data_IF_356860971933
#
_entry.id   IF_356860971933
#
_cell.length_a   1.000
_cell.length_b   1.000
_cell.length_c   1.000
_cell.angle_alpha   90.00
_cell.angle_beta   90.00
_cell.angle_gamma   90.00
#
_symmetry.space_group_name_H-M   'P 1'
#
loop_
_entity.id
_entity.type
_entity.pdbx_description
1 polymer ?
#
# COMPACT_ATOMS: atom_id res chain seq x y z
N UNK A 1 0.03 58.52 12.76
CA UNK A 1 -0.52 58.62 14.53
C UNK A 1 -2.01 58.77 14.65
N UNK A 2 -2.01 58.47 15.08
CA UNK A 2 -3.77 58.10 15.52
C UNK A 2 -4.29 56.84 16.08
N UNK A 3 -3.64 56.36 17.10
CA UNK A 3 -3.90 55.90 18.36
C UNK A 3 -5.81 55.68 18.83
N UNK A 4 -6.01 53.96 18.43
CA UNK A 4 -6.16 53.27 19.93
C UNK A 4 -7.94 52.93 20.04
N UNK A 5 -8.13 51.66 20.01
CA UNK A 5 -8.79 50.94 21.21
C UNK A 5 -10.46 50.74 20.18
N UNK A 6 -10.79 49.00 20.33
CA UNK A 6 -11.45 48.63 21.21
C UNK A 6 -10.80 46.86 20.74
N UNK A 7 -10.91 45.89 22.11
CA UNK A 7 -11.32 44.66 22.08
C UNK A 7 -12.52 44.50 22.18
N UNK A 8 -12.67 43.47 21.37
CA UNK A 8 -14.17 42.54 21.10
C UNK A 8 -13.55 41.62 20.92
N UNK A 9 -13.34 40.65 22.67
CA UNK A 9 -13.67 39.11 22.72
C UNK A 9 -15.19 38.47 21.84
N UNK A 10 -14.71 37.23 21.30
CA UNK A 10 -15.85 35.87 20.93
C UNK A 10 -15.55 35.15 21.62
N UNK A 11 -16.18 34.68 22.74
CA UNK A 11 -16.19 33.97 23.89
C UNK A 11 -16.13 32.51 23.00
N UNK A 12 -15.60 31.68 22.99
CA UNK A 12 -15.49 30.14 22.79
C UNK A 12 -16.78 29.77 23.34
N UNK A 13 -17.95 29.15 23.10
CA UNK A 13 -19.33 28.96 23.60
C UNK A 13 -18.88 27.11 23.95
N UNK A 14 -18.81 26.63 25.28
CA UNK A 14 -18.85 25.51 25.90
C UNK A 14 -20.00 24.86 25.93
N UNK A 15 -19.73 23.94 24.72
CA UNK A 15 -21.00 22.74 24.36
C UNK A 15 -20.46 21.56 25.69
N UNK A 16 -21.24 21.94 27.21
CA UNK A 16 -21.41 20.51 27.72
C UNK A 16 -21.81 20.04 27.44
N UNK A 17 -21.87 18.38 27.13
CA UNK A 17 -22.61 17.38 26.94
C UNK A 17 -22.93 16.67 28.23
N UNK A 18 -23.71 16.81 28.60
CA UNK A 18 -24.21 16.52 29.65
C UNK A 18 -25.16 14.97 29.27
N UNK A 19 -24.63 13.64 29.57
CA UNK A 19 -25.15 12.34 29.02
C UNK A 19 -25.46 11.49 30.11
N UNK A 20 -26.63 11.31 30.59
CA UNK A 20 -27.42 10.76 31.92
C UNK A 20 -26.61 9.50 31.80
N UNK A 21 -25.55 8.93 32.76
CA UNK A 21 -25.74 7.80 33.12
C UNK A 21 -26.14 6.86 34.17
N UNK A 22 -27.06 5.51 33.10
CA UNK A 22 -27.86 4.60 33.41
C UNK A 22 -27.09 4.05 34.78
N UNK A 23 -27.49 3.19 35.51
CA UNK A 23 -27.11 2.32 36.59
C UNK A 23 -26.51 0.87 35.84
N UNK A 24 -26.00 0.56 34.81
CA UNK A 24 -25.90 -0.56 34.94
C UNK A 24 -25.89 -1.81 36.31
N UNK A 25 -26.72 -2.75 35.51
CA UNK A 25 -26.96 -3.73 36.64
C UNK A 25 -25.74 -4.99 36.51
N UNK A 26 -24.94 -5.35 37.08
CA UNK A 26 -24.25 -6.27 37.34
C UNK A 26 -24.79 -7.41 36.83
N UNK A 27 -24.79 -7.68 35.29
CA UNK A 27 -24.90 -8.74 34.74
C UNK A 27 -23.86 -10.26 35.29
N UNK A 28 -23.75 -11.15 35.71
CA UNK A 28 -22.44 -12.33 35.57
C UNK A 28 -21.80 -12.11 34.59
N UNK A 29 -20.98 -12.05 34.44
CA UNK A 29 -19.82 -11.98 33.11
C UNK A 29 -19.62 -13.07 33.28
N UNK A 30 -19.58 -14.26 33.06
CA UNK A 30 -18.97 -15.67 33.12
C UNK A 30 -17.89 -15.56 31.65
N UNK A 31 -16.70 -16.05 32.36
CA UNK A 31 -15.64 -15.71 31.77
C UNK A 31 -15.43 -16.24 30.55
N UNK A 32 -15.83 -15.60 29.14
CA UNK A 32 -15.34 -16.18 27.94
C UNK A 32 -14.15 -16.97 28.27
N UNK A 33 -14.42 -18.35 27.87
CA UNK A 33 -13.10 -19.11 27.65
C UNK A 33 -11.87 -18.65 27.03
N UNK A 34 -10.80 -18.30 26.84
CA UNK A 34 -9.63 -17.62 26.99
C UNK A 34 -8.90 -18.44 25.57
N UNK A 35 -9.69 -19.34 25.19
CA UNK A 35 -9.02 -20.48 23.90
C UNK A 35 -10.03 -20.39 23.23
N UNK A 36 -10.00 -19.32 22.09
CA UNK A 36 -10.78 -19.46 20.92
C UNK A 36 -9.65 -19.33 20.18
N UNK A 37 -8.34 -19.08 20.06
CA UNK A 37 -7.39 -19.18 19.34
C UNK A 37 -7.58 -19.91 17.95
N UNK A 38 -8.50 -19.77 17.14
CA UNK A 38 -8.47 -20.01 15.84
C UNK A 38 -6.91 -19.97 15.03
N UNK A 39 -5.91 -21.36 15.33
CA UNK A 39 -5.21 -20.68 14.11
C UNK A 39 -5.86 -20.39 12.82
N UNK A 40 -5.21 -19.00 12.53
CA UNK A 40 -5.06 -18.13 11.37
C UNK A 40 -3.76 -18.70 11.01
N UNK A 41 -3.82 -20.10 10.79
CA UNK A 41 -3.05 -20.81 9.70
C UNK A 41 -3.79 -20.75 8.33
N UNK A 42 -4.01 -19.17 8.06
CA UNK A 42 -4.33 -19.22 6.74
C UNK A 42 -3.16 -19.86 5.80
N UNK A 43 -2.96 -20.77 4.96
CA UNK A 43 -1.97 -21.02 3.91
C UNK A 43 -0.82 -19.44 4.17
N UNK A 44 0.15 -19.22 4.86
CA UNK A 44 0.63 -17.97 4.38
C UNK A 44 1.25 -18.30 2.83
N UNK A 45 0.39 -17.91 2.02
CA UNK A 45 1.14 -16.77 0.98
C UNK A 45 1.96 -15.77 1.62
N UNK A 46 3.00 -15.38 1.12
CA UNK A 46 4.03 -14.50 1.58
C UNK A 46 3.30 -13.30 1.74
N UNK A 47 3.25 -12.40 2.86
CA UNK A 47 2.04 -11.55 2.93
C UNK A 47 2.32 -10.26 1.45
N UNK A 48 1.36 -9.75 0.81
CA UNK A 48 1.73 -9.07 -0.24
C UNK A 48 2.68 -8.18 0.32
N UNK A 49 2.97 -7.43 -0.41
CA UNK A 49 4.14 -6.31 -0.32
C UNK A 49 3.33 -5.04 -1.01
N UNK A 50 3.05 -4.00 -0.42
CA UNK A 50 1.97 -3.09 -0.63
C UNK A 50 3.15 -1.71 -0.30
N UNK A 51 2.79 -0.88 -1.28
CA UNK A 51 3.35 0.65 -1.52
C UNK A 51 3.33 1.65 -2.69
N UNK A 52 3.88 2.37 -2.94
CA UNK A 52 3.57 3.13 -4.01
C UNK A 52 4.58 2.00 -5.51
N UNK A 53 3.55 2.03 -6.49
CA UNK A 53 3.83 1.76 -8.15
C UNK A 53 4.37 3.09 -8.60
N UNK A 54 5.41 2.88 -9.19
CA UNK A 54 5.93 3.97 -10.23
C UNK A 54 6.04 3.10 -11.59
N UNK A 55 6.77 3.92 -12.24
CA UNK A 55 6.93 3.51 -13.43
C UNK A 55 8.41 3.86 -14.32
N UNK A 56 9.26 2.88 -14.91
CA UNK A 56 9.95 3.69 -16.01
C UNK A 56 9.92 3.00 -16.83
N UNK A 57 10.87 3.77 -18.14
CA UNK A 57 11.38 3.46 -19.47
C UNK A 57 11.69 2.25 -19.56
N UNK A 58 11.47 1.47 -20.46
CA UNK A 58 11.97 -0.20 -20.44
C UNK A 58 13.67 -0.17 -21.36
N UNK A 59 13.79 -0.82 -21.27
CA UNK A 59 15.08 -1.55 -21.92
C UNK A 59 16.04 -2.46 -21.62
N UNK A 60 17.50 -2.87 -21.46
CA UNK A 60 18.20 -4.01 -21.20
C UNK A 60 17.55 -4.11 -19.52
N UNK A 61 16.97 -5.51 -19.47
CA UNK A 61 16.60 -5.46 -17.67
C UNK A 61 17.85 -5.98 -17.57
N UNK A 62 18.17 -6.11 -16.28
CA UNK A 62 18.39 -6.92 -14.79
C UNK A 62 18.85 -8.09 -15.32
N UNK A 63 17.55 -9.14 -16.16
CA UNK A 63 17.74 -10.49 -16.17
C UNK A 63 18.19 -10.76 -17.15
N UNK A 64 18.83 -9.67 -18.22
CA UNK A 64 19.50 -10.17 -19.64
C UNK A 64 18.32 -9.92 -20.90
N UNK A 65 17.15 -9.53 -20.72
CA UNK A 65 15.86 -9.44 -21.95
C UNK A 65 16.42 -8.05 -22.18
N UNK A 66 15.98 -7.76 -22.96
CA UNK A 66 16.17 -6.34 -23.78
C UNK A 66 14.09 -6.33 -24.15
N UNK A 67 13.83 -5.43 -23.35
CA UNK A 67 12.11 -4.99 -23.28
C UNK A 67 11.53 -3.73 -23.63
N UNK A 68 10.67 -3.74 -24.63
CA UNK A 68 10.21 -2.51 -25.26
C UNK A 68 8.84 -1.61 -23.89
N UNK A 69 8.32 -0.48 -24.05
CA UNK A 69 7.58 0.13 -23.33
C UNK A 69 6.18 -0.49 -23.52
N UNK A 70 5.77 -1.03 -24.45
CA UNK A 70 4.43 -1.55 -24.62
C UNK A 70 4.30 -3.37 -24.16
N UNK A 71 5.38 -3.71 -23.31
CA UNK A 71 5.42 -5.07 -22.97
C UNK A 71 5.04 -4.38 -21.39
N UNK A 72 4.31 -6.24 -21.01
CA UNK A 72 3.66 -6.08 -19.25
C UNK A 72 4.63 -6.38 -18.94
N UNK A 73 5.70 -6.00 -17.80
CA UNK A 73 6.99 -6.73 -16.88
C UNK A 73 7.02 -5.72 -16.06
N UNK A 74 7.74 -5.83 -15.10
CA UNK A 74 7.86 -4.96 -13.37
C UNK A 74 9.79 -5.09 -12.70
N UNK A 75 9.91 -4.22 -12.31
CA UNK A 75 11.28 -3.60 -12.12
C UNK A 75 10.95 -3.83 -10.64
N UNK A 76 11.64 -5.10 -9.50
CA UNK A 76 12.28 -5.08 -8.55
C UNK A 76 13.43 -4.95 -7.44
N UNK A 77 13.15 -5.04 -6.21
CA UNK A 77 14.40 -4.38 -5.54
C UNK A 77 15.17 -5.58 -5.71
N UNK A 78 16.78 -5.11 -5.71
CA UNK A 78 17.88 -5.95 -6.05
C UNK A 78 18.40 -6.99 -4.75
N UNK A 79 17.98 -7.70 -3.90
CA UNK A 79 18.58 -8.93 -3.42
C UNK A 79 18.95 -10.05 -3.92
N UNK A 80 18.42 -10.54 -4.99
CA UNK A 80 18.48 -11.84 -5.74
C UNK A 80 17.55 -11.95 -7.01
N UNK A 81 17.95 -11.17 -7.97
CA UNK A 81 17.28 -10.63 -8.82
C UNK A 81 17.34 -12.45 -9.88
N UNK A 82 18.36 -12.87 -9.88
CA UNK A 82 18.76 -13.71 -10.98
C UNK A 82 17.53 -15.35 -10.39
N UNK A 83 17.26 -15.66 -8.91
CA UNK A 83 16.44 -15.78 -8.67
C UNK A 83 14.69 -15.58 -9.01
N UNK A 84 14.47 -14.28 -9.94
CA UNK A 84 13.39 -13.69 -9.59
C UNK A 84 12.83 -13.60 -11.20
N UNK A 85 13.98 -13.44 -11.80
CA UNK A 85 13.95 -13.08 -13.06
C UNK A 85 12.67 -14.38 -13.82
N UNK A 86 12.43 -13.59 -14.53
CA UNK A 86 10.80 -14.47 -14.94
C UNK A 86 9.82 -14.88 -14.17
N UNK A 87 9.80 -15.00 -13.04
CA UNK A 87 8.83 -14.97 -12.04
C UNK A 87 7.78 -13.88 -12.30
N UNK A 88 6.52 -14.79 -11.79
CA UNK A 88 5.22 -13.76 -12.33
C UNK A 88 4.90 -13.05 -11.10
N UNK A 89 4.28 -11.74 -10.90
CA UNK A 89 3.84 -11.45 -9.73
C UNK A 89 1.95 -10.81 -9.71
N UNK A 90 1.75 -11.26 -8.88
CA UNK A 90 0.08 -10.38 -9.00
C UNK A 90 -0.13 -9.09 -8.91
N UNK A 91 -0.36 -8.03 -9.44
CA UNK A 91 -0.39 -6.84 -8.64
C UNK A 91 -1.60 -6.20 -8.98
N UNK A 92 -1.99 -5.43 -7.68
CA UNK A 92 -3.33 -4.44 -7.55
C UNK A 92 -3.41 -3.66 -7.49
N UNK A 93 -3.90 -2.43 -7.62
CA UNK A 93 -3.57 -1.12 -7.39
C UNK A 93 -5.30 -1.34 -6.76
N UNK A 94 -4.52 -0.43 -5.32
CA UNK A 94 -5.10 -0.55 -3.95
C UNK A 94 -6.94 0.36 -3.75
N UNK A 95 -7.01 1.01 -5.39
CA UNK A 95 -8.29 2.20 -4.75
C UNK A 95 -9.28 1.18 -5.68
N UNK A 96 -8.85 0.68 -6.95
CA UNK A 96 -9.51 0.17 -8.00
C UNK A 96 -9.71 -1.25 -8.08
N UNK A 97 -9.14 -1.97 -7.23
CA UNK A 97 -9.03 -3.15 -7.04
C UNK A 97 -8.48 -3.80 -8.53
N UNK A 98 -8.00 -3.75 -9.68
CA UNK A 98 -7.60 -3.69 -10.91
C UNK A 98 -6.35 -4.12 -10.59
N UNK A 99 -6.29 -5.80 -11.08
CA UNK A 99 -5.21 -6.64 -10.89
C UNK A 99 -4.53 -7.51 -12.62
N UNK A 100 -3.08 -7.65 -12.98
CA UNK A 100 -2.46 -7.99 -14.02
C UNK A 100 -1.41 -8.90 -13.05
N UNK A 101 -1.07 -10.26 -13.79
CA UNK A 101 -0.14 -10.43 -13.35
C UNK A 101 0.76 -10.32 -14.78
N UNK A 102 1.99 -10.16 -14.30
CA UNK A 102 3.28 -9.74 -14.72
C UNK A 102 4.86 -10.57 -14.46
N UNK A 103 5.78 -10.71 -15.26
CA UNK A 103 6.82 -10.99 -15.35
C UNK A 103 7.74 -10.61 -14.60
N UNK A 104 8.87 -10.45 -13.50
CA UNK A 104 9.76 -9.61 -13.17
C UNK A 104 11.04 -9.87 -14.19
N UNK A 105 11.43 -8.76 -14.73
CA UNK A 105 12.25 -8.24 -15.65
C UNK A 105 13.39 -7.48 -15.72
N UNK A 106 13.30 -6.97 -14.55
CA UNK A 106 14.58 -5.87 -14.19
C UNK A 106 14.63 -5.37 -12.90
N UNK A 107 15.77 -5.03 -12.51
CA UNK A 107 16.10 -4.02 -11.27
C UNK A 107 15.95 -2.51 -10.89
N UNK A 108 14.87 -2.69 -9.91
CA UNK A 108 14.76 -1.01 -9.29
C UNK A 108 15.56 -0.98 -8.01
N UNK A 109 16.42 -0.29 -8.11
CA UNK A 109 17.43 0.14 -7.22
C UNK A 109 17.02 0.97 -5.73
N UNK A 110 16.15 1.39 -6.41
CA UNK A 110 15.63 2.14 -5.40
C UNK A 110 14.10 1.55 -4.30
N UNK A 111 13.71 0.58 -5.17
CA UNK A 111 12.66 -0.03 -4.73
C UNK A 111 13.23 -1.23 -3.17
N UNK A 112 11.99 -1.36 -1.92
CA UNK A 112 12.20 -1.99 -1.23
C UNK A 112 11.00 -3.26 -0.88
N UNK A 113 11.21 -4.44 -0.56
CA UNK A 113 10.17 -4.88 0.04
C UNK A 113 9.56 -5.07 1.27
N UNK A 114 10.01 -3.78 1.78
CA UNK A 114 9.30 -3.33 3.01
C UNK A 114 7.83 -2.74 2.61
N UNK A 115 6.46 -3.13 2.98
CA UNK A 115 5.88 -2.45 2.66
C UNK A 115 5.39 -1.11 3.75
N UNK A 116 4.52 -0.02 3.12
CA UNK A 116 4.78 1.69 3.62
C UNK A 116 4.23 2.79 2.29
N UNK A 117 3.04 3.05 2.46
CA UNK A 117 2.39 3.89 1.62
C UNK A 117 4.00 5.18 0.88
N UNK A 118 4.42 5.25 1.88
CA UNK A 118 6.27 6.36 1.93
C UNK A 118 6.92 5.56 0.77
N UNK A 119 6.50 3.68 0.48
CA UNK A 119 7.68 2.90 -0.08
C UNK A 119 7.50 2.92 -1.37
N UNK A 120 8.54 2.68 -1.98
CA UNK A 120 8.52 2.48 -3.30
C UNK A 120 8.30 0.90 -3.73
N UNK A 121 7.63 0.16 -3.78
CA UNK A 121 7.82 -1.00 -4.09
C UNK A 121 7.94 -1.85 -5.05
N UNK A 122 7.42 -1.16 -6.02
CA UNK A 122 7.64 -1.88 -7.79
C UNK A 122 7.63 -0.82 -8.12
N UNK A 123 8.50 -0.95 -9.52
CA UNK A 123 8.40 0.15 -10.78
C UNK A 123 7.68 -1.13 -12.17
N UNK A 124 7.11 -0.09 -12.69
CA UNK A 124 6.12 -0.61 -13.83
C UNK A 124 6.70 -0.61 -14.71
N UNK A 125 6.65 -1.77 -16.16
CA UNK A 125 6.50 -1.00 -17.60
C UNK A 125 5.57 0.02 -17.97
N UNK A 126 5.72 0.91 -18.75
CA UNK A 126 4.84 2.09 -19.21
C UNK A 126 3.74 1.59 -19.78
N UNK A 127 3.26 -0.05 -20.42
CA UNK A 127 2.37 -0.32 -20.59
C UNK A 127 1.41 -1.13 -19.44
N UNK A 128 2.15 -1.60 -18.17
CA UNK A 128 1.58 -2.29 -17.19
C UNK A 128 1.21 -1.50 -16.34
N UNK A 129 1.81 -0.31 -16.11
CA UNK A 129 1.40 1.45 -15.37
C UNK A 129 0.25 1.63 -15.69
N UNK A 130 0.01 2.00 -17.08
CA UNK A 130 -1.63 2.62 -17.76
C UNK A 130 -2.63 1.62 -17.81
N UNK A 131 -2.45 -0.15 -17.85
CA UNK A 131 -3.23 -0.81 -18.15
C UNK A 131 -3.88 -0.91 -16.23
N UNK A 132 -3.16 -0.78 -15.60
CA UNK A 132 -3.62 -1.16 -14.01
C UNK A 132 -3.99 0.47 -13.36
N UNK A 133 -4.31 1.63 -14.40
CA UNK A 133 -4.95 2.49 -14.17
C UNK A 133 -3.69 3.86 -13.48
N UNK A 134 -2.65 3.77 -13.46
CA UNK A 134 -1.63 4.57 -13.18
C UNK A 134 -2.11 6.29 -13.28
N UNK A 135 -1.52 7.00 -12.44
CA UNK A 135 -1.67 8.45 -13.02
C UNK A 135 -0.89 9.01 -11.69
N UNK A 136 -0.28 10.65 -12.03
CA UNK A 136 0.87 11.25 -11.31
C UNK A 136 2.06 10.77 -11.12
N UNK A 137 2.27 9.98 -12.26
CA UNK A 137 3.76 8.78 -11.70
C UNK A 137 3.72 8.01 -10.67
N UNK A 138 2.48 7.71 -10.39
CA UNK A 138 2.51 6.85 -9.27
C UNK A 138 1.06 6.04 -8.97
N UNK A 139 0.61 5.03 -8.52
CA UNK A 139 -0.70 4.51 -7.63
C UNK A 139 -0.28 3.88 -6.26
N UNK A 140 -1.08 3.57 -5.71
CA UNK A 140 -0.97 2.89 -4.04
C UNK A 140 -1.42 1.27 -4.82
N UNK A 141 -0.62 0.32 -4.27
CA UNK A 141 -0.77 -1.08 -5.30
C UNK A 141 0.30 -2.28 -3.74
N UNK A 142 -0.42 -2.93 -4.27
CA UNK A 142 0.44 -4.45 -3.77
C UNK A 142 0.72 -5.55 -4.82
N UNK A 143 1.68 -6.25 -4.38
CA UNK A 143 1.63 -7.40 -5.29
C UNK A 143 2.17 -8.67 -4.19
N UNK A 144 2.01 -9.58 -5.19
CA UNK A 144 2.90 -11.02 -4.41
C UNK A 144 3.00 -12.20 -5.69
N UNK A 145 4.45 -12.91 -4.79
CA UNK A 145 4.46 -13.73 -6.42
C UNK A 145 3.36 -14.90 -6.38
N UNK A 146 3.53 -15.02 -7.47
CA UNK A 146 2.33 -16.27 -7.63
C UNK A 146 3.37 -17.96 -7.57
#
# INVERSE_FOLDING_TARGET
>A
MLFIQLFSLIASIAATFATPVDPMSILNVEPLPLNMSLPLTLPRRDAPVCGKMTYYNTGLGSCGITNNDGENLVALADIHQSEKCGKNIRITHSDTGTSIDAPVQDTCPVCTYASGEENVVADLSPALFNALGGGDGHFQGCFYFL
#
